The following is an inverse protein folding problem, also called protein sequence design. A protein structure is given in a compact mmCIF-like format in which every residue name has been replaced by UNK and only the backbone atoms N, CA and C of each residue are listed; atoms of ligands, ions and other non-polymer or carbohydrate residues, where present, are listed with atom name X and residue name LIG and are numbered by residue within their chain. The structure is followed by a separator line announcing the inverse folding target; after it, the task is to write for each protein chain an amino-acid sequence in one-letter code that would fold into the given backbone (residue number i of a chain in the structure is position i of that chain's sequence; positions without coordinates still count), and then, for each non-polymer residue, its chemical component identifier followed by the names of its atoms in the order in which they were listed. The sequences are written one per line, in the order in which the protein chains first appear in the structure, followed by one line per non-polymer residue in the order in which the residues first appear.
data_IF_133010731463
#
_entry.id   IF_133010731463
#
_cell.length_a   1.000
_cell.length_b   1.000
_cell.length_c   1.000
_cell.angle_alpha   90.00
_cell.angle_beta   90.00
_cell.angle_gamma   90.00
#
_symmetry.space_group_name_H-M   'P 1'
#
loop_
_entity.id
_entity.type
_entity.pdbx_description
1 polymer ?
#
# COMPACT_ATOMS: atom_id res chain seq x y z
N UNK A 1 -8.72 -22.87 20.71
CA UNK A 1 -7.78 -21.10 21.28
C UNK A 1 -6.37 -21.01 20.35
N UNK A 2 -6.83 -20.78 19.64
CA UNK A 2 -5.43 -20.82 18.55
C UNK A 2 -4.47 -19.31 19.10
N UNK A 3 -3.61 -19.73 19.70
CA UNK A 3 -2.46 -18.78 19.79
C UNK A 3 -2.01 -18.23 18.06
N UNK A 4 -2.30 -16.25 18.48
CA UNK A 4 -1.97 -15.71 17.60
C UNK A 4 -0.42 -15.57 17.76
N UNK A 5 0.38 -15.90 16.43
CA UNK A 5 1.70 -16.17 16.46
C UNK A 5 2.42 -14.67 16.43
N UNK A 6 3.12 -13.99 17.33
CA UNK A 6 3.44 -12.87 17.29
C UNK A 6 4.80 -12.93 15.94
N UNK A 7 3.92 -12.91 14.85
CA UNK A 7 4.59 -12.42 14.05
C UNK A 7 5.65 -11.08 13.96
N UNK A 8 6.74 -11.24 14.39
CA UNK A 8 7.89 -9.88 14.42
C UNK A 8 7.76 -9.22 13.22
N UNK A 9 7.06 -8.27 13.57
CA UNK A 9 6.95 -6.65 12.08
C UNK A 9 8.41 -6.57 12.00
N UNK A 10 9.05 -6.19 11.12
CA UNK A 10 10.79 -6.39 10.59
C UNK A 10 10.83 -4.54 10.69
N UNK A 11 10.71 -4.29 12.08
CA UNK A 11 10.68 -2.66 12.70
C UNK A 11 12.34 -2.65 12.99
N UNK A 12 13.20 -3.17 13.17
CA UNK A 12 14.72 -3.31 13.03
C UNK A 12 15.17 -2.09 12.42
N UNK A 13 14.91 -2.23 11.54
CA UNK A 13 15.38 -1.26 10.53
C UNK A 13 15.19 0.64 11.24
N UNK A 14 14.09 0.44 12.03
CA UNK A 14 14.18 2.00 12.87
C UNK A 14 14.86 2.42 13.96
N UNK A 15 15.03 3.50 14.57
CA UNK A 15 15.61 3.82 15.80
C UNK A 15 14.97 3.13 16.80
N UNK A 16 15.67 3.52 17.75
CA UNK A 16 14.68 3.27 18.95
C UNK A 16 13.84 3.73 19.66
N UNK A 17 13.67 4.76 19.25
CA UNK A 17 12.49 5.76 19.83
C UNK A 17 11.31 5.48 18.78
N UNK A 18 11.47 5.13 17.45
CA UNK A 18 10.48 4.92 16.63
C UNK A 18 10.11 3.13 16.63
N UNK A 19 11.32 2.38 17.06
CA UNK A 19 10.83 1.33 17.19
C UNK A 19 9.66 1.09 18.64
N UNK A 20 10.37 2.37 19.87
CA UNK A 20 9.32 2.50 20.90
C UNK A 20 7.50 2.66 20.59
N UNK A 21 7.73 3.57 19.73
CA UNK A 21 6.33 4.30 19.20
C UNK A 21 5.27 3.30 18.23
N UNK A 22 6.01 2.38 17.64
CA UNK A 22 5.54 1.64 16.57
C UNK A 22 5.17 0.58 17.57
N UNK A 23 5.65 0.05 18.60
CA UNK A 23 5.35 -0.93 19.38
C UNK A 23 4.24 -0.68 20.24
N UNK A 24 3.95 0.89 20.93
CA UNK A 24 3.39 1.07 21.58
C UNK A 24 1.81 1.29 21.01
N UNK A 25 2.23 1.60 19.47
CA UNK A 25 1.11 1.88 19.09
C UNK A 25 0.28 0.87 18.86
N UNK A 26 1.12 -0.49 18.29
CA UNK A 26 0.80 -1.84 18.15
C UNK A 26 -0.01 -2.48 19.42
N UNK A 27 0.15 -2.13 20.55
CA UNK A 27 -0.73 -2.01 21.99
C UNK A 27 -1.95 -1.23 22.22
N UNK A 28 -1.46 -0.17 22.21
CA UNK A 28 -2.40 0.84 22.71
C UNK A 28 -2.70 2.09 22.01
N UNK A 29 -2.82 2.16 20.66
CA UNK A 29 -2.97 3.30 19.58
C UNK A 29 -3.65 4.19 20.40
N UNK A 30 -4.50 4.54 21.62
CA UNK A 30 -4.95 5.98 21.90
C UNK A 30 -3.83 6.58 22.27
N UNK A 31 -2.76 5.90 23.36
CA UNK A 31 -1.70 6.62 23.61
C UNK A 31 -0.66 7.08 23.28
N UNK A 32 -0.66 7.26 22.10
CA UNK A 32 0.38 7.60 20.79
C UNK A 32 -0.13 8.62 19.62
N UNK A 33 0.56 9.74 19.56
CA UNK A 33 0.67 10.66 18.43
C UNK A 33 0.36 9.61 17.06
N UNK A 34 -0.56 9.12 16.48
CA UNK A 34 -0.69 8.50 15.07
C UNK A 34 -0.08 9.19 14.06
N UNK A 35 -0.39 10.86 13.94
CA UNK A 35 0.19 11.38 12.53
C UNK A 35 1.31 11.19 12.67
N UNK A 36 2.34 11.54 14.21
CA UNK A 36 3.31 10.78 14.17
C UNK A 36 3.91 9.67 13.76
N UNK A 37 3.52 8.66 14.14
CA UNK A 37 3.09 7.45 13.77
C UNK A 37 3.41 7.18 12.11
N UNK A 38 2.38 7.71 11.52
CA UNK A 38 2.05 7.79 10.49
C UNK A 38 3.23 8.37 9.42
N UNK A 39 4.00 9.44 10.05
CA UNK A 39 4.97 9.93 9.24
C UNK A 39 6.59 9.08 9.52
N UNK A 40 6.20 8.47 10.33
CA UNK A 40 7.88 7.60 10.81
C UNK A 40 7.31 6.26 9.89
N UNK A 41 6.60 5.96 9.60
CA UNK A 41 5.85 4.41 8.44
C UNK A 41 6.29 4.73 7.29
N UNK A 42 5.89 5.85 6.80
CA UNK A 42 5.94 6.58 5.52
C UNK A 42 7.52 6.78 5.63
N UNK A 43 7.83 7.88 6.25
CA UNK A 43 9.45 8.19 6.35
C UNK A 43 10.72 6.79 5.62
N UNK A 44 10.09 5.67 6.54
CA UNK A 44 11.21 4.67 6.66
C UNK A 44 10.51 3.72 5.52
N UNK A 45 9.26 3.78 5.15
CA UNK A 45 8.92 3.30 3.58
C UNK A 45 9.49 3.79 2.72
N UNK A 46 10.18 5.12 2.37
CA UNK A 46 10.33 5.78 1.06
C UNK A 46 12.26 5.49 1.62
N UNK A 47 12.73 5.03 2.80
CA UNK A 47 13.88 4.90 2.70
C UNK A 47 14.04 3.22 2.49
N UNK A 48 13.58 2.43 3.04
CA UNK A 48 13.73 1.10 2.74
C UNK A 48 12.72 0.09 2.15
N UNK A 49 13.14 -0.11 0.82
CA UNK A 49 11.80 -1.33 0.33
C UNK A 49 11.50 -2.12 0.85
N UNK A 50 12.67 -2.84 1.85
CA UNK A 50 11.95 -4.48 2.59
C UNK A 50 10.71 -3.73 3.40
N UNK A 51 11.27 -2.90 3.95
CA UNK A 51 10.03 -2.32 5.08
C UNK A 51 8.67 -1.65 4.40
N UNK A 52 8.77 -1.30 3.22
CA UNK A 52 7.65 -1.08 2.70
C UNK A 52 6.20 -1.73 2.59
N UNK A 53 7.17 -2.99 2.28
CA UNK A 53 5.81 -4.15 2.29
C UNK A 53 5.76 -4.29 3.85
N UNK A 54 6.09 -4.30 4.69
CA UNK A 54 5.54 -4.45 5.97
C UNK A 54 4.73 -3.38 6.94
N UNK A 55 5.06 -2.08 6.52
CA UNK A 55 4.30 -1.00 6.87
C UNK A 55 2.75 -0.92 6.46
N UNK A 56 2.35 -1.60 5.23
CA UNK A 56 0.82 -1.88 5.19
C UNK A 56 0.40 -3.08 5.84
N UNK A 57 1.05 -3.69 6.46
CA UNK A 57 1.17 -4.88 7.65
C UNK A 57 0.68 -4.16 9.23
N UNK A 58 1.78 -3.29 9.15
CA UNK A 58 1.72 -2.28 10.60
C UNK A 58 0.70 -1.85 10.51
N UNK A 59 0.16 -0.63 9.51
CA UNK A 59 -0.68 0.08 9.45
C UNK A 59 -2.03 -0.53 9.84
N UNK A 60 -1.86 -1.67 8.85
CA UNK A 60 -3.21 -2.66 9.10
C UNK A 60 -3.68 -3.23 10.36
N UNK A 61 -2.62 -3.29 11.20
CA UNK A 61 -2.95 -4.17 12.65
C UNK A 61 -3.17 -2.61 13.78
N UNK A 62 -2.28 -2.08 13.43
CA UNK A 62 -3.15 -0.48 14.30
C UNK A 62 -4.31 -0.21 13.80
N UNK A 63 -5.11 0.03 12.88
CA UNK A 63 -6.33 0.13 12.23
C UNK A 63 -7.24 -1.16 13.01
N UNK A 64 -7.09 -2.30 13.07
CA UNK A 64 -7.35 -3.20 13.52
C UNK A 64 -7.62 -3.27 15.13
N UNK A 65 -6.67 -2.78 15.87
CA UNK A 65 -6.86 -2.71 17.37
C UNK A 65 -7.64 -1.75 17.88
N UNK A 66 -7.48 -0.06 16.94
CA UNK A 66 -8.43 0.68 17.62
C UNK A 66 -9.80 1.14 17.48
N UNK A 67 -10.53 0.51 16.36
CA UNK A 67 -11.50 0.68 15.94
C UNK A 67 -11.78 1.84 15.66
N UNK A 68 -10.78 3.15 15.57
CA UNK A 68 -10.72 4.21 15.34
C UNK A 68 -10.71 4.37 13.41
N UNK A 69 -11.98 5.46 13.54
CA UNK A 69 -12.03 5.56 11.91
C UNK A 69 -10.74 5.64 11.04
N UNK A 70 -10.36 5.28 10.09
CA UNK A 70 -9.48 5.40 8.91
C UNK A 70 -8.71 6.37 8.68
N UNK A 71 -9.88 7.16 9.21
CA UNK A 71 -9.83 9.09 8.76
C UNK A 71 -7.76 9.32 8.82
N UNK A 72 -7.59 9.59 9.98
CA UNK A 72 -6.31 9.62 10.50
C UNK A 72 -5.48 9.31 9.52
N UNK A 73 -5.37 8.14 9.26
CA UNK A 73 -4.47 7.42 8.43
C UNK A 73 -4.59 7.35 6.92
N UNK A 74 -5.67 7.54 6.69
CA UNK A 74 -6.23 7.91 5.12
C UNK A 74 -5.45 8.68 4.53
N UNK A 75 -5.34 9.94 4.72
CA UNK A 75 -4.68 11.11 4.50
C UNK A 75 -3.28 10.82 4.04
N UNK A 76 -2.31 10.68 4.98
CA UNK A 76 -0.97 9.97 4.78
C UNK A 76 -1.02 8.57 3.94
N UNK A 77 -1.83 7.91 3.94
CA UNK A 77 -1.54 6.70 3.21
C UNK A 77 -2.27 6.87 1.43
N UNK A 78 -2.66 7.59 1.17
CA UNK A 78 -3.48 8.37 -0.24
C UNK A 78 -1.94 9.28 -0.30
N UNK A 79 -1.83 10.06 -0.18
CA UNK A 79 -0.27 10.87 -0.11
C UNK A 79 1.15 10.04 -0.45
N UNK A 80 0.88 8.70 0.06
CA UNK A 80 2.56 7.96 -0.33
C UNK A 80 1.37 7.59 -1.24
N UNK A 81 0.31 6.52 -1.82
CA UNK A 81 -0.05 6.46 -2.94
C UNK A 81 0.16 6.93 -4.24
N UNK A 82 -0.20 8.05 -3.75
CA UNK A 82 0.11 9.86 -4.88
C UNK A 82 1.28 10.05 -4.87
N UNK A 83 2.40 9.99 -4.50
CA UNK A 83 3.65 9.82 -4.46
C UNK A 83 4.09 9.04 -5.52
N UNK A 84 4.03 7.36 -5.04
CA UNK A 84 4.16 6.06 -6.34
C UNK A 84 3.62 6.57 -7.23
N UNK A 85 2.43 6.82 -7.19
CA UNK A 85 1.51 7.25 -8.92
C UNK A 85 2.29 8.28 -9.94
N UNK A 86 3.27 9.14 -9.24
CA UNK A 86 3.96 10.23 -10.09
C UNK A 86 5.42 9.44 -11.44
N UNK A 87 5.34 10.08 -12.14
CA UNK A 87 6.09 10.18 -13.47
C UNK A 87 7.63 9.33 -13.37
N UNK A 88 7.92 9.57 -11.76
CA UNK A 88 9.41 9.63 -11.46
C UNK A 88 9.16 8.43 -11.24
N UNK A 89 8.28 8.40 -10.34
CA UNK A 89 8.22 6.90 -9.40
C UNK A 89 7.97 5.64 -10.26
N UNK A 90 6.89 5.71 -11.03
CA UNK A 90 6.57 4.99 -12.28
C UNK A 90 7.08 4.08 -13.23
N UNK A 91 8.14 4.98 -13.12
CA UNK A 91 9.34 4.60 -14.14
C UNK A 91 10.35 3.47 -13.25
N UNK A 92 10.30 3.30 -11.86
CA UNK A 92 10.67 2.22 -11.33
C UNK A 92 9.85 1.29 -10.67
N UNK A 93 10.45 -0.27 -11.68
CA UNK A 93 9.78 -1.04 -11.24
C UNK A 93 9.32 -1.40 -9.70
N UNK A 94 10.21 -1.48 -8.62
CA UNK A 94 10.59 -1.75 -7.16
C UNK A 94 9.06 -0.98 -6.66
N UNK A 95 8.63 0.18 -7.60
CA UNK A 95 8.34 1.86 -6.87
C UNK A 95 6.79 0.88 -7.28
N UNK A 96 6.26 0.53 -8.54
CA UNK A 96 5.29 0.20 -9.21
C UNK A 96 4.58 -1.13 -8.50
N UNK A 97 5.69 -2.24 -8.07
CA UNK A 97 5.18 -3.11 -7.48
C UNK A 97 4.63 -3.23 -5.51
N UNK A 98 5.46 -2.03 -5.24
CA UNK A 98 4.92 -1.71 -3.95
C UNK A 98 3.35 -0.88 -4.35
N UNK A 99 3.50 0.27 -5.22
CA UNK A 99 2.18 0.94 -4.92
C UNK A 99 1.03 -0.59 -5.24
N UNK A 100 1.28 -1.14 -6.28
CA UNK A 100 0.10 -2.29 -6.85
C UNK A 100 -0.16 -3.37 -5.64
N UNK A 101 1.02 -3.67 -5.05
CA UNK A 101 0.60 -4.16 -3.78
C UNK A 101 -0.12 -3.76 -2.21
N UNK A 102 -0.16 -2.51 -2.04
CA UNK A 102 -1.03 -1.83 -1.44
C UNK A 102 -1.93 -1.65 -1.95
N UNK A 103 -2.28 -1.24 -3.17
CA UNK A 103 -4.00 -1.57 -3.47
C UNK A 103 -4.41 -2.22 -3.80
N UNK A 104 -3.66 -3.84 -3.78
CA UNK A 104 -4.56 -5.31 -3.52
C UNK A 104 -4.90 -5.16 -2.28
N UNK A 105 -4.19 -4.56 -1.10
CA UNK A 105 -4.18 -4.89 0.20
C UNK A 105 -5.44 -3.90 1.16
N UNK A 106 -5.05 -2.75 0.69
CA UNK A 106 -6.29 -1.96 1.61
C UNK A 106 -7.28 -1.24 0.73
N UNK A 107 -6.81 -1.24 -0.97
CA UNK A 107 -7.27 -0.17 -1.59
C UNK A 107 -9.25 -0.09 -1.83
N UNK A 108 -9.90 -1.56 -1.42
CA UNK A 108 -11.52 -1.73 -1.70
C UNK A 108 -11.81 -0.47 -0.16
N UNK A 109 -10.96 -0.68 1.13
CA UNK A 109 -11.04 -0.08 2.32
C UNK A 109 -10.51 1.25 2.12
N UNK A 110 -9.25 1.97 1.17
CA UNK A 110 -9.63 3.46 1.07
C UNK A 110 -10.29 4.22 0.36
N UNK A 111 -11.14 3.18 -0.61
CA UNK A 111 -12.02 3.70 -1.64
C UNK A 111 -13.18 4.15 -0.73
N UNK A 112 -13.82 2.81 -0.04
CA UNK A 112 -14.80 3.48 0.86
C UNK A 112 -14.90 4.46 1.76
N UNK A 113 -14.01 4.86 2.16
CA UNK A 113 -13.32 5.94 3.14
C UNK A 113 -13.30 7.24 2.28
N UNK A 114 -12.66 7.30 1.27
CA UNK A 114 -13.01 8.36 0.32
C UNK A 114 -12.61 7.95 -1.03
N UNK A 115 -13.93 7.96 -1.79
CA UNK A 115 -13.95 7.67 -3.15
C UNK A 115 -13.35 8.31 -4.05
N UNK A 116 -13.42 9.18 -4.09
CA UNK A 116 -13.09 10.74 -4.46
C UNK A 116 -11.43 11.08 -4.58
N UNK A 117 -10.49 10.43 -3.93
CA UNK A 117 -9.08 10.64 -3.92
C UNK A 117 -8.49 8.93 -4.36
N UNK A 118 -9.67 8.27 -4.34
CA UNK A 118 -9.31 6.73 -5.03
C UNK A 118 -9.75 7.03 -6.79
N UNK A 119 -10.79 8.01 -6.86
CA UNK A 119 -10.42 8.10 -8.20
C UNK A 119 -9.84 9.27 -8.99
N UNK A 120 -8.93 10.29 -8.17
CA UNK A 120 -7.95 11.38 -8.66
C UNK A 120 -6.84 10.10 -8.69
N UNK A 121 -6.40 9.54 -8.12
CA UNK A 121 -5.08 8.63 -8.50
C UNK A 121 -5.32 7.34 -9.44
N UNK A 122 -6.43 6.53 -9.65
CA UNK A 122 -6.47 5.73 -10.51
C UNK A 122 -7.15 6.41 -12.26
N UNK A 123 -7.25 8.05 -12.06
CA UNK A 123 -6.75 8.98 -12.88
C UNK A 123 -5.46 8.80 -13.13
N UNK A 124 -4.16 9.06 -12.12
CA UNK A 124 -3.26 9.69 -12.23
C UNK A 124 -2.79 7.91 -13.03
N UNK A 125 -2.98 7.03 -12.20
CA UNK A 125 -2.53 5.56 -12.93
C UNK A 125 -2.59 5.44 -14.14
N UNK A 126 -3.70 5.67 -14.71
CA UNK A 126 -4.69 5.87 -16.13
C UNK A 126 -3.42 6.49 -17.26
N UNK A 127 -3.67 7.88 -16.47
CA UNK A 127 -2.28 8.98 -17.05
C UNK A 127 -1.12 8.30 -17.19
N UNK A 128 0.01 7.63 -16.75
CA UNK A 128 0.81 7.12 -16.52
C UNK A 128 0.84 5.93 -17.46
N UNK A 129 -0.14 5.18 -17.80
CA UNK A 129 -0.06 4.17 -18.47
C UNK A 129 -0.12 4.27 -19.96
N UNK A 130 -1.05 5.70 -19.69
CA UNK A 130 -1.27 5.83 -21.82
C UNK A 130 -0.13 7.03 -22.03
N UNK A 131 0.42 7.54 -21.56
CA UNK A 131 1.33 8.65 -21.62
C UNK A 131 2.63 8.61 -21.54
N UNK A 132 3.04 7.98 -20.58
CA UNK A 132 4.01 7.43 -19.66
C UNK A 132 4.93 6.72 -20.91
N UNK A 133 6.34 7.70 -21.32
CA UNK A 133 7.64 6.94 -21.68
C UNK A 133 8.50 6.01 -20.73
N UNK A 134 9.01 4.81 -21.55
CA UNK A 134 9.94 4.20 -20.81
C UNK A 134 9.17 3.30 -19.50
N UNK A 135 7.76 3.00 -19.38
CA UNK A 135 7.61 1.96 -18.97
C UNK A 135 8.31 0.55 -18.59
N UNK A 136 8.24 -0.12 -18.12
CA UNK A 136 8.99 -1.49 -17.74
C UNK A 136 7.59 -2.32 -18.54
N UNK A 137 8.14 -3.53 -19.06
CA UNK A 137 7.18 -4.60 -19.45
C UNK A 137 6.64 -5.33 -18.22
N UNK A 138 7.00 -5.21 -16.95
CA UNK A 138 6.78 -5.46 -15.62
C UNK A 138 5.60 -4.65 -15.06
N UNK A 139 6.15 -3.02 -14.82
CA UNK A 139 4.97 -2.34 -14.66
C UNK A 139 3.91 -1.72 -14.85
N UNK A 140 4.21 -2.14 -16.60
CA UNK A 140 2.68 -1.92 -17.88
C UNK A 140 1.97 -3.46 -17.31
N UNK A 141 2.46 -4.19 -17.12
CA UNK A 141 1.82 -5.56 -16.76
C UNK A 141 1.07 -5.28 -15.47
N UNK A 142 1.49 -5.09 -14.52
CA UNK A 142 1.08 -4.91 -12.94
C UNK A 142 0.00 -3.49 -13.23
N UNK A 143 0.52 -2.63 -13.57
CA UNK A 143 -0.60 -1.34 -13.71
C UNK A 143 -2.42 -1.84 -14.73
N UNK A 144 -2.00 -2.31 -15.64
CA UNK A 144 -3.56 -2.55 -16.15
C UNK A 144 -3.88 -3.61 -15.44
N UNK A 145 -3.26 -4.90 -14.71
CA UNK A 145 -3.25 -5.62 -13.28
C UNK A 145 -4.63 -4.78 -12.49
N UNK A 146 -3.62 -3.70 -11.46
CA UNK A 146 -4.50 -3.18 -10.95
C UNK A 146 -5.69 -2.25 -11.40
N UNK A 147 -5.62 -1.70 -12.79
CA UNK A 147 -6.97 -1.32 -12.75
C UNK A 147 -8.08 -1.68 -13.46
N UNK A 148 -8.05 -2.98 -13.89
CA UNK A 148 -8.50 -4.25 -13.77
C UNK A 148 -10.02 -4.64 -12.80
N UNK A 149 -8.34 -4.96 -11.85
CA UNK A 149 -9.13 -5.35 -10.26
C UNK A 149 -9.47 -4.44 -10.08
N UNK A 150 -9.60 -2.72 -9.71
CA UNK A 150 -10.57 -1.97 -9.09
C UNK A 150 -11.57 -1.84 -10.16
N UNK A 151 -11.87 -2.24 -11.66
CA UNK A 151 -12.86 -1.96 -12.13
C UNK A 151 -13.77 -3.29 -11.83
N UNK A 152 -13.15 -4.48 -11.69
CA UNK A 152 -14.00 -5.81 -10.81
C UNK A 152 -14.63 -5.24 -9.31
N UNK A 153 -14.79 -4.52 -9.21
CA UNK A 153 -14.34 -4.02 -7.79
C UNK A 153 -13.82 -4.59 -7.03
N UNK A 154 -12.88 -4.18 -6.83
CA UNK A 154 -11.25 -5.24 -5.93
C UNK A 154 -11.52 -6.45 -5.85
N UNK A 155 -11.90 -7.83 -7.27
CA UNK A 155 -11.99 -8.98 -7.13
C UNK A 155 -10.89 -9.46 -8.51
N UNK A 156 -10.72 -10.21 -8.11
CA UNK A 156 -9.48 -10.82 -9.54
C UNK A 156 -11.02 -11.74 -9.88
N UNK A 157 -11.09 -11.30 -11.69
CA UNK A 157 -11.51 -12.45 -12.31
C UNK A 157 -10.77 -13.65 -12.80
N UNK A 158 -11.69 -14.70 -13.34
CA UNK A 158 -11.10 -15.49 -14.13
C UNK A 158 -10.10 -15.43 -15.08
N UNK A 159 -10.64 -14.80 -15.77
CA UNK A 159 -9.92 -14.20 -16.84
C UNK A 159 -8.57 -13.45 -16.78
N UNK A 160 -8.59 -12.01 -15.93
CA UNK A 160 -7.25 -11.92 -15.30
C UNK A 160 -6.79 -13.19 -14.79
N UNK A 161 -7.08 -13.51 -13.76
CA UNK A 161 -6.17 -14.76 -13.24
C UNK A 161 -5.83 -15.59 -13.89
N UNK A 162 -5.87 -15.72 -15.08
CA UNK A 162 -5.32 -16.77 -16.26
C UNK A 162 -4.80 -15.70 -17.32
N UNK A 163 -4.47 -14.84 -17.56
CA UNK A 163 -3.99 -13.74 -18.14
C UNK A 163 -2.42 -12.88 -17.17
N UNK A 164 -2.91 -12.55 -15.89
CA UNK A 164 -1.64 -12.04 -15.52
C UNK A 164 -0.82 -13.76 -14.36
N UNK A 165 -1.22 -14.59 -14.12
CA UNK A 165 -0.76 -15.50 -13.14
C UNK A 165 -0.70 -17.14 -13.91
N UNK A 166 -1.41 -17.41 -15.19
CA UNK A 166 -1.22 -18.36 -15.41
C UNK A 166 0.04 -18.64 -16.02
N UNK A 167 1.22 -19.47 -15.61
CA UNK A 167 1.96 -19.84 -16.55
C UNK A 167 2.35 -19.90 -17.34
N UNK A 168 2.81 -19.65 -18.55
CA UNK A 168 2.57 -19.88 -20.34
C UNK A 168 3.67 -21.13 -20.17
N UNK A 169 2.69 -22.07 -19.80
CA UNK A 169 3.73 -23.47 -20.04
C UNK A 169 4.02 -23.49 -22.11
N UNK A 170 5.04 -23.15 -22.04
CA UNK A 170 6.02 -23.15 -23.26
C UNK A 170 6.10 -24.85 -22.84
#
# INVERSE_FOLDING_TARGET
MGETGKEEYKIQSFDFESQKLLKTALKDPSNVDLDKVANVIVDQSLKDCVFSKEAGRICYTIIQVNNMPMMALVNPVYDCLFRLAQHDSLQKEEEVDCLVLQLHRIGEQLEKMNSQRMDELFSLLRDGFLLQEGLSSLSQLLLLEIIEFRAADWKMTDAAQKYYYSEVTD
#
